data_IF_837090166078
#
_entry.id   IF_837090166078
#
_cell.length_a   1.000
_cell.length_b   1.000
_cell.length_c   1.000
_cell.angle_alpha   90.00
_cell.angle_beta   90.00
_cell.angle_gamma   90.00
#
_symmetry.space_group_name_H-M   'P 1'
#
loop_
_entity.id
_entity.type
_entity.pdbx_description
1 polymer ?
#
# COMPACT_ATOMS: atom_id res chain seq x y z
N UNK A 1 -17.75 23.59 31.64
CA UNK A 1 -17.63 23.15 30.34
C UNK A 1 -16.72 22.58 30.20
N UNK A 2 -16.60 20.64 30.44
CA UNK A 2 -15.82 19.98 30.16
C UNK A 2 -15.60 19.72 28.40
N UNK A 3 -14.71 19.98 27.86
CA UNK A 3 -14.31 19.80 26.28
C UNK A 3 -14.22 17.94 26.53
N UNK A 4 -15.38 17.29 26.07
CA UNK A 4 -15.03 16.41 25.48
C UNK A 4 -14.16 15.68 24.24
N UNK A 5 -13.12 14.89 24.74
CA UNK A 5 -12.18 14.53 24.13
C UNK A 5 -12.97 13.44 23.69
N UNK A 6 -12.78 13.67 21.90
CA UNK A 6 -13.40 13.05 21.18
C UNK A 6 -12.06 12.19 21.07
N UNK A 7 -12.15 11.00 21.38
CA UNK A 7 -10.83 10.22 20.90
C UNK A 7 -10.84 9.58 19.63
N UNK A 8 -10.30 9.84 18.75
CA UNK A 8 -10.06 9.40 17.34
C UNK A 8 -9.58 8.03 17.59
N UNK A 9 -10.22 6.97 17.14
CA UNK A 9 -9.18 5.41 17.00
C UNK A 9 -9.06 4.92 15.96
N UNK A 10 -7.98 4.85 15.89
CA UNK A 10 -7.35 4.51 14.18
C UNK A 10 -7.33 2.75 13.89
N UNK A 11 -8.08 1.95 13.33
CA UNK A 11 -7.85 0.74 12.84
C UNK A 11 -6.62 0.97 11.89
N UNK A 12 -5.62 -0.19 11.80
CA UNK A 12 -4.88 -0.44 11.23
C UNK A 12 -4.81 -2.30 10.85
N UNK A 13 -4.51 -2.50 9.51
CA UNK A 13 -4.43 -4.04 9.21
C UNK A 13 -3.35 -4.03 8.29
N UNK A 14 -3.28 -5.47 8.59
CA UNK A 14 -1.79 -6.11 7.79
C UNK A 14 -1.92 -6.38 6.64
N UNK A 15 -1.77 -5.44 5.28
CA UNK A 15 -1.98 -5.94 3.79
C UNK A 15 -1.80 -7.74 3.50
N UNK A 16 -2.56 -8.14 2.71
CA UNK A 16 -2.47 -9.86 2.50
C UNK A 16 -2.07 -10.03 0.76
N UNK A 17 -1.70 -11.01 0.27
CA UNK A 17 -1.36 -11.58 -0.42
C UNK A 17 -1.96 -13.10 -0.98
N UNK A 18 -2.09 -13.32 -1.75
CA UNK A 18 -2.83 -14.70 -2.23
C UNK A 18 -1.63 -15.94 -1.19
N UNK A 19 -2.40 -16.86 -0.80
CA UNK A 19 -1.37 -17.41 0.65
C UNK A 19 -0.92 -19.09 -0.43
N UNK A 20 -0.60 -18.52 -1.16
CA UNK A 20 0.06 -19.63 -2.16
C UNK A 20 1.52 -18.93 -3.21
N UNK A 21 1.41 -17.90 -2.80
CA UNK A 21 2.49 -16.70 -3.14
C UNK A 21 4.07 -17.03 -2.57
N UNK A 22 4.85 -17.43 -3.19
CA UNK A 22 6.23 -17.76 -2.72
C UNK A 22 6.75 -16.52 -2.04
N UNK A 23 7.62 -16.39 -0.85
CA UNK A 23 8.46 -16.17 -0.73
C UNK A 23 9.59 -15.34 -1.64
N UNK A 24 9.24 -13.87 -1.36
CA UNK A 24 10.54 -13.17 -2.71
C UNK A 24 9.77 -12.71 -3.71
N UNK A 25 8.63 -13.14 -4.49
CA UNK A 25 8.01 -12.67 -5.29
C UNK A 25 7.48 -11.06 -5.04
N UNK A 26 7.89 -10.55 -6.07
CA UNK A 26 8.05 -9.14 -6.65
C UNK A 26 6.69 -8.85 -6.95
N UNK A 27 6.23 -7.59 -6.13
CA UNK A 27 5.16 -6.34 -6.23
C UNK A 27 5.47 -5.76 -7.04
N UNK A 28 4.72 -4.96 -8.46
CA UNK A 28 5.10 -3.85 -9.42
C UNK A 28 3.64 -3.31 -9.27
N UNK A 29 3.60 -2.51 -10.02
CA UNK A 29 2.66 -1.40 -9.97
C UNK A 29 2.46 -0.75 -11.48
N UNK A 30 1.68 -1.89 -12.30
CA UNK A 30 1.83 -1.10 -13.53
C UNK A 30 1.04 0.38 -13.87
N UNK A 31 1.65 1.21 -15.09
CA UNK A 31 2.24 0.67 -16.19
C UNK A 31 3.40 1.34 -16.19
N UNK A 32 3.74 1.64 -14.12
CA UNK A 32 5.26 2.22 -14.19
C UNK A 32 6.23 0.97 -13.65
N UNK A 33 7.39 1.46 -14.42
CA UNK A 33 8.38 0.10 -15.09
C UNK A 33 8.78 -0.18 -13.00
N UNK A 34 9.71 -1.16 -13.20
CA UNK A 34 10.01 -1.88 -12.15
C UNK A 34 12.10 -1.61 -12.22
N UNK A 35 12.08 -0.84 -11.97
CA UNK A 35 13.39 -0.42 -11.46
C UNK A 35 13.63 -0.14 -9.77
N UNK A 36 13.72 -0.51 -8.92
CA UNK A 36 13.81 -0.39 -7.78
C UNK A 36 15.53 0.04 -7.53
N UNK A 37 15.80 1.18 -6.29
CA UNK A 37 16.92 1.13 -6.21
C UNK A 37 17.32 0.46 -5.44
N UNK A 38 18.58 0.27 -4.88
CA UNK A 38 19.34 -0.86 -4.55
C UNK A 38 19.10 -0.27 -2.98
N UNK A 39 19.55 0.47 -2.19
CA UNK A 39 18.65 1.25 -1.21
C UNK A 39 18.23 2.72 -1.12
N UNK A 40 17.10 2.64 -0.44
CA UNK A 40 16.85 4.32 -0.86
C UNK A 40 17.61 5.48 -0.32
N UNK A 41 17.77 6.40 -0.95
CA UNK A 41 18.37 7.70 -0.18
C UNK A 41 18.21 8.54 0.85
N UNK A 42 18.24 8.63 1.58
CA UNK A 42 16.94 8.97 3.28
C UNK A 42 17.13 10.93 2.49
N UNK A 43 18.11 11.28 1.85
CA UNK A 43 17.93 13.32 1.85
C UNK A 43 16.99 13.03 0.53
N UNK A 44 16.93 11.94 0.00
CA UNK A 44 16.11 12.34 -1.45
C UNK A 44 14.42 12.27 -1.07
N UNK A 45 14.19 11.40 -0.22
CA UNK A 45 12.76 11.34 0.21
C UNK A 45 11.42 10.31 -0.71
N UNK A 46 12.15 9.73 -1.29
CA UNK A 46 11.56 9.17 -2.34
C UNK A 46 10.46 8.21 -1.32
N UNK A 47 10.71 7.44 -0.26
CA UNK A 47 9.35 7.12 0.47
C UNK A 47 8.10 8.31 0.72
N UNK A 48 8.20 9.14 1.23
CA UNK A 48 8.04 10.37 1.80
C UNK A 48 6.67 10.82 0.76
N UNK A 49 7.76 10.66 -0.66
CA UNK A 49 7.24 11.29 -1.42
C UNK A 49 6.23 10.51 -2.28
N UNK A 50 6.34 8.71 -2.34
CA UNK A 50 5.54 8.02 -2.92
C UNK A 50 4.24 7.64 -1.89
N UNK A 51 4.79 7.89 -1.09
CA UNK A 51 3.48 7.29 0.11
C UNK A 51 1.89 7.95 0.22
N UNK A 52 2.34 9.17 -0.29
CA UNK A 52 1.40 10.56 -0.36
C UNK A 52 0.01 9.67 -1.16
N UNK A 53 0.45 8.83 -2.38
CA UNK A 53 -0.56 8.59 -3.31
C UNK A 53 -0.78 7.12 -2.84
N UNK A 54 -0.09 6.18 -1.97
CA UNK A 54 -0.01 4.80 -1.76
C UNK A 54 -1.22 4.82 -0.98
N UNK A 55 -2.42 4.07 -0.97
CA UNK A 55 -3.91 3.73 -0.54
C UNK A 55 -4.58 2.85 -0.73
N UNK A 56 -5.18 2.01 0.40
CA UNK A 56 -6.01 1.11 -0.01
C UNK A 56 -7.31 1.80 -1.17
N UNK A 57 -7.94 1.04 -2.25
CA UNK A 57 -8.69 1.70 -3.30
C UNK A 57 -10.04 0.89 -2.84
N UNK A 58 -11.09 1.20 -3.08
CA UNK A 58 -12.90 0.83 -3.36
C UNK A 58 -13.03 -0.49 -3.01
N UNK A 59 -12.23 -1.36 -4.12
CA UNK A 59 -12.27 -2.73 -4.30
C UNK A 59 -11.31 -3.80 -3.08
N UNK A 60 -10.44 -2.87 -2.27
CA UNK A 60 -9.60 -3.17 -1.51
C UNK A 60 -8.14 -3.69 -1.38
N UNK A 61 -7.80 -3.25 -2.57
CA UNK A 61 -6.49 -3.19 -3.07
C UNK A 61 -5.86 -2.13 -2.55
N UNK A 62 -4.40 -2.94 -2.54
CA UNK A 62 -3.20 -1.62 -2.59
C UNK A 62 -3.17 -0.73 -3.94
N UNK A 63 -3.47 0.34 -4.12
CA UNK A 63 -2.88 0.92 -5.28
C UNK A 63 -1.62 2.34 -5.01
N UNK A 64 -1.36 2.68 -5.84
CA UNK A 64 -0.43 3.71 -6.30
C UNK A 64 -0.87 5.27 -7.49
N UNK A 65 -1.03 6.01 -7.01
CA UNK A 65 -1.96 7.12 -7.97
C UNK A 65 -3.09 6.44 -8.95
N UNK A 66 -4.16 5.29 -8.04
CA UNK A 66 -4.80 4.89 -8.93
C UNK A 66 -4.61 3.36 -9.78
N UNK A 67 -3.21 3.05 -9.67
CA UNK A 67 -2.89 1.54 -10.20
C UNK A 67 -2.63 0.76 -9.32
N UNK A 68 -3.24 -0.12 -9.16
CA UNK A 68 -3.39 -1.13 -8.23
C UNK A 68 -1.71 -2.19 -8.40
N UNK A 69 -1.58 -2.45 -7.07
CA UNK A 69 -0.27 -2.96 -6.13
C UNK A 69 -0.70 -4.78 -7.49
N UNK A 70 0.33 -5.33 -7.94
CA UNK A 70 0.12 -7.01 -8.93
C UNK A 70 1.26 -7.54 -7.89
N UNK A 71 1.16 -8.91 -7.61
CA UNK A 71 1.91 -9.98 -7.15
C UNK A 71 2.20 -10.65 -8.15
N UNK A 72 3.98 -11.02 -8.40
CA UNK A 72 3.81 -12.19 -9.41
C UNK A 72 4.07 -11.54 -11.22
N UNK A 73 3.45 -11.88 -11.93
CA UNK A 73 3.21 -12.39 -13.16
C UNK A 73 2.28 -11.99 -13.96
N UNK A 74 1.32 -10.76 -12.49
CA UNK A 74 0.54 -9.83 -12.98
C UNK A 74 -1.45 -10.83 -13.04
N UNK A 75 -1.31 -11.64 -11.85
CA UNK A 75 -2.57 -12.46 -11.50
C UNK A 75 -3.58 -11.79 -10.41
N UNK A 76 -2.84 -11.62 -9.42
CA UNK A 76 -3.27 -10.88 -7.91
C UNK A 76 -2.56 -9.90 -7.44
N UNK A 77 -3.63 -9.28 -6.56
CA UNK A 77 -3.32 -7.87 -5.91
C UNK A 77 -3.21 -8.29 -4.79
N UNK A 78 -2.46 -7.45 -4.49
CA UNK A 78 -2.18 -7.16 -2.35
C UNK A 78 -3.09 -6.52 -2.15
N UNK A 79 -3.73 -6.75 -0.98
CA UNK A 79 -5.49 -6.09 -0.33
C UNK A 79 -5.47 -6.20 0.75
N UNK A 80 -6.13 -5.58 1.59
CA UNK A 80 -6.40 -5.21 2.98
C UNK A 80 -8.28 -5.99 3.24
N UNK A 81 -8.16 -6.52 4.20
CA UNK A 81 -9.27 -7.18 4.75
C UNK A 81 -10.31 -6.66 5.11
N UNK A 82 -10.07 -5.22 5.34
CA UNK A 82 -11.90 -4.65 5.31
C UNK A 82 -11.53 -3.22 5.09
N UNK A 83 -10.55 -2.72 5.34
CA UNK A 83 -10.28 -1.33 4.96
C UNK A 83 -10.42 -0.53 3.75
N UNK A 84 -10.93 0.55 3.16
CA UNK A 84 -10.89 0.87 2.10
C UNK A 84 -11.15 2.75 2.04
N UNK A 85 -10.38 2.84 0.68
CA UNK A 85 -9.68 4.33 0.91
C UNK A 85 -9.46 4.87 1.81
N UNK A 86 -8.43 4.06 2.56
CA UNK A 86 -7.44 4.63 3.37
C UNK A 86 -6.11 4.16 3.34
N UNK A 87 -5.08 5.72 3.39
CA UNK A 87 -3.54 5.68 3.38
C UNK A 87 -2.71 4.19 3.60
N UNK A 88 -2.02 3.61 2.66
CA UNK A 88 -0.78 2.55 3.30
C UNK A 88 0.29 3.16 3.35
N UNK A 89 0.79 2.78 4.59
CA UNK A 89 2.38 3.66 5.27
C UNK A 89 2.91 2.58 6.13
#
# INVERSE_FOLDING_TARGET
MEKKLERTYFQVEIMEVDPNTAPGTIVICPPFDHIPDAQLHPKKKVWETVSVDLKVDEQGRASWKGHPLVVGDKKTFMTAPSLRNVPVK
#
